data_IF_595879584851
#
_entry.id   IF_595879584851
#
_cell.length_a   1.000
_cell.length_b   1.000
_cell.length_c   1.000
_cell.angle_alpha   90.00
_cell.angle_beta   90.00
_cell.angle_gamma   90.00
#
_symmetry.space_group_name_H-M   'P 1'
#
loop_
_entity.id
_entity.type
_entity.pdbx_description
1 polymer ?
#
# COMPACT_ATOMS: atom_id res chain seq x y z
N UNK A 1 -4.47 -11.38 -9.76
CA UNK A 1 -4.98 -11.73 -8.25
C UNK A 1 -6.70 -11.69 -9.23
N UNK A 2 -7.68 -12.31 -8.90
CA UNK A 2 -8.86 -11.72 -9.69
C UNK A 2 -9.55 -10.50 -8.65
N UNK A 3 -10.11 -9.51 -8.98
CA UNK A 3 -10.41 -8.49 -8.14
C UNK A 3 -11.59 -8.65 -7.33
N UNK A 4 -12.66 -9.16 -7.28
CA UNK A 4 -13.44 -10.19 -6.40
C UNK A 4 -12.91 -10.69 -5.21
N UNK A 5 -12.32 -11.78 -5.66
CA UNK A 5 -11.67 -12.63 -4.46
C UNK A 5 -10.45 -11.87 -3.61
N UNK A 6 -9.74 -10.68 -4.10
CA UNK A 6 -8.88 -9.65 -3.50
C UNK A 6 -9.77 -9.17 -2.63
N UNK A 7 -11.04 -8.53 -2.99
CA UNK A 7 -11.97 -7.46 -2.20
C UNK A 7 -12.56 -8.43 -0.94
N UNK A 8 -12.88 -9.58 -1.30
CA UNK A 8 -13.70 -10.30 -0.34
C UNK A 8 -12.16 -10.93 0.76
N UNK A 9 -11.09 -11.10 0.23
CA UNK A 9 -10.16 -11.25 1.38
C UNK A 9 -9.47 -10.19 2.14
N UNK A 10 -9.42 -9.11 1.45
CA UNK A 10 -9.05 -7.88 2.19
C UNK A 10 -10.35 -7.44 3.02
N UNK A 11 -11.73 -7.70 2.79
CA UNK A 11 -12.36 -7.51 4.01
C UNK A 11 -12.40 -8.27 4.81
N UNK A 12 -12.46 -9.59 4.70
CA UNK A 12 -12.22 -10.46 5.79
C UNK A 12 -11.16 -10.23 6.76
N UNK A 13 -9.81 -10.05 6.23
CA UNK A 13 -9.09 -9.55 6.94
C UNK A 13 -8.65 -8.24 7.81
N UNK A 14 -9.77 -7.19 7.01
CA UNK A 14 -9.69 -5.95 7.81
C UNK A 14 -10.79 -6.34 9.14
N UNK A 15 -11.93 -6.73 8.54
CA UNK A 15 -12.62 -7.47 9.96
C UNK A 15 -11.61 -8.08 11.40
N UNK A 16 -10.56 -9.51 10.55
CA UNK A 16 -10.12 -10.26 11.35
C UNK A 16 -9.33 -9.22 12.16
N UNK A 17 -8.60 -8.21 12.10
CA UNK A 17 -7.99 -6.95 12.67
C UNK A 17 -8.64 -6.33 13.10
N UNK A 18 -9.77 -5.78 13.03
CA UNK A 18 -10.39 -5.29 14.25
C UNK A 18 -11.39 -5.82 15.12
N UNK A 19 -12.27 -6.65 15.18
CA UNK A 19 -12.18 -7.98 16.38
C UNK A 19 -11.29 -8.42 17.21
N UNK A 20 -10.01 -8.83 16.27
CA UNK A 20 -8.78 -9.31 17.56
C UNK A 20 -7.61 -7.96 18.05
N UNK A 21 -8.07 -6.71 17.38
CA UNK A 21 -7.46 -5.57 18.16
C UNK A 21 -5.91 -5.70 17.26
N UNK A 22 -5.54 -6.27 16.16
CA UNK A 22 -4.24 -6.71 15.99
C UNK A 22 -4.25 -5.54 14.44
N UNK A 23 -2.42 -5.49 14.09
CA UNK A 23 -2.71 -4.21 13.41
C UNK A 23 -2.17 -5.39 11.74
N UNK A 24 -2.75 -5.04 10.66
CA UNK A 24 -2.92 -5.17 9.46
C UNK A 24 -2.34 -4.57 8.96
N UNK A 25 -1.17 -4.60 7.71
CA UNK A 25 -0.46 -4.17 6.87
C UNK A 25 -0.37 -4.75 5.52
N UNK A 26 -0.60 -4.38 4.29
CA UNK A 26 -0.98 -5.01 3.23
C UNK A 26 -0.26 -3.76 2.03
N UNK A 27 0.69 -4.34 1.22
CA UNK A 27 1.03 -3.87 -0.03
C UNK A 27 0.48 -4.28 -1.17
N UNK A 28 -0.05 -2.99 -1.78
CA UNK A 28 -1.36 -3.16 -2.53
C UNK A 28 -1.12 -2.77 -4.08
N UNK A 29 -1.20 -2.78 -5.04
CA UNK A 29 -1.12 -2.23 -6.57
C UNK A 29 -2.48 -1.94 -6.57
N UNK A 30 -3.32 -2.03 -6.58
CA UNK A 30 -4.83 -1.79 -6.74
C UNK A 30 -5.14 -0.51 -5.78
N UNK A 31 -5.42 0.74 -6.24
CA UNK A 31 -5.17 1.36 -5.55
C UNK A 31 -6.80 1.68 -5.16
N UNK A 32 -7.97 1.44 -5.83
CA UNK A 32 -9.00 1.22 -5.63
C UNK A 32 -9.35 0.47 -4.51
N UNK A 33 -9.33 -0.63 -4.30
CA UNK A 33 -8.88 -1.77 -3.38
C UNK A 33 -8.42 -1.11 -2.05
N UNK A 34 -7.15 -0.14 -2.52
CA UNK A 34 -6.39 0.24 -0.86
C UNK A 34 -7.82 1.28 -0.33
N UNK A 35 -8.04 2.56 -1.22
CA UNK A 35 -9.24 3.45 -0.88
C UNK A 35 -10.45 2.92 -0.05
N UNK A 36 -10.61 1.65 -0.51
CA UNK A 36 -11.98 0.84 -0.11
C UNK A 36 -11.92 0.69 0.95
N UNK A 37 -10.88 -0.62 1.82
CA UNK A 37 -10.61 -1.42 2.67
C UNK A 37 -9.86 -0.90 4.15
N UNK A 38 -8.78 0.54 3.56
CA UNK A 38 -7.90 0.47 4.80
C UNK A 38 -8.20 2.11 4.96
N UNK A 39 -8.22 2.49 5.97
CA UNK A 39 -8.61 3.80 6.60
C UNK A 39 -7.30 4.78 6.27
N UNK A 40 -5.78 4.21 6.38
CA UNK A 40 -4.38 5.07 6.31
C UNK A 40 -3.95 4.13 5.27
N UNK A 41 -3.43 5.15 4.24
CA UNK A 41 -2.80 4.81 3.01
C UNK A 41 -0.99 5.59 3.46
N UNK A 42 -0.27 4.67 2.90
CA UNK A 42 1.27 4.99 2.76
C UNK A 42 1.11 4.75 1.30
N UNK A 43 1.73 5.57 0.65
CA UNK A 43 2.31 5.86 -0.60
C UNK A 43 4.05 5.92 -0.69
N UNK A 44 4.34 4.93 -1.47
CA UNK A 44 6.18 4.51 -1.47
C UNK A 44 6.24 4.93 -3.00
N UNK A 45 7.18 5.49 -3.17
CA UNK A 45 8.11 5.92 -4.57
C UNK A 45 9.37 5.97 -4.02
N UNK A 46 10.48 5.31 -4.56
CA UNK A 46 11.61 5.22 -4.67
C UNK A 46 12.56 5.08 -3.54
N UNK A 47 11.61 4.08 -2.67
CA UNK A 47 12.43 3.75 -1.25
C UNK A 47 11.85 4.59 -0.27
N UNK A 48 11.23 5.31 -0.58
CA UNK A 48 10.58 7.03 0.28
C UNK A 48 9.25 6.97 0.62
N UNK A 49 8.67 7.23 1.54
CA UNK A 49 7.35 7.54 1.56
C UNK A 49 7.18 8.96 1.25
N UNK A 50 6.01 8.77 0.09
CA UNK A 50 5.74 10.01 -0.51
C UNK A 50 4.52 11.30 0.41
N UNK A 51 3.93 9.81 0.83
CA UNK A 51 2.79 10.07 1.41
C UNK A 51 2.04 9.20 2.70
N UNK A 52 1.63 9.57 3.41
CA UNK A 52 0.92 9.18 4.46
C UNK A 52 -0.14 9.71 5.19
N UNK A 53 -1.14 9.39 4.99
CA UNK A 53 -2.83 9.98 4.66
C UNK A 53 -3.76 9.40 5.11
N UNK A 54 -4.80 9.27 5.80
CA UNK A 54 -6.20 8.65 5.65
C UNK A 54 -7.03 8.53 4.66
N UNK A 55 -7.80 7.18 3.89
CA UNK A 55 -7.90 6.87 2.46
C UNK A 55 -8.82 8.39 2.15
N UNK A 56 -9.78 8.58 2.85
CA UNK A 56 -10.55 10.28 2.39
C UNK A 56 -9.93 11.18 1.91
N UNK A 57 -8.51 11.46 2.25
CA UNK A 57 -7.36 12.16 2.24
C UNK A 57 -6.76 11.56 1.07
N UNK A 58 -6.32 11.04 0.63
CA UNK A 58 -6.29 10.37 -0.95
C UNK A 58 -6.54 11.10 -2.12
N UNK A 59 -6.23 11.78 -2.48
CA UNK A 59 -6.60 13.39 -3.90
C UNK A 59 -5.78 12.48 -4.93
N UNK A 60 -6.55 12.75 -6.23
CA UNK A 60 -5.96 12.00 -7.36
C UNK A 60 -4.42 12.32 -7.58
N UNK A 61 -4.32 14.21 -7.40
CA UNK A 61 -2.86 14.72 -7.13
C UNK A 61 -1.49 13.42 -6.29
N UNK A 62 -1.81 13.21 -5.75
CA UNK A 62 -1.29 12.10 -4.56
C UNK A 62 -0.83 10.76 -5.62
N UNK A 63 -1.94 10.43 -6.34
CA UNK A 63 -1.65 9.32 -7.14
C UNK A 63 -0.98 9.63 -8.23
N UNK A 64 -1.21 10.44 -8.73
CA UNK A 64 -0.91 10.92 -10.01
C UNK A 64 1.02 11.57 -9.72
N UNK A 65 1.00 11.50 -8.51
CA UNK A 65 2.39 11.97 -8.29
C UNK A 65 3.25 10.69 -7.86
N UNK A 66 2.43 9.70 -7.51
CA UNK A 66 3.04 8.13 -7.38
C UNK A 66 3.04 7.43 -8.12
N UNK A 67 2.49 7.37 -9.40
CA UNK A 67 2.39 6.94 -10.77
C UNK A 67 2.86 7.41 -11.88
N UNK A 68 3.30 8.80 -12.17
CA UNK A 68 3.95 9.51 -13.12
C UNK A 68 4.81 8.73 -14.12
N UNK A 69 5.54 7.85 -13.20
CA UNK A 69 6.36 6.84 -14.16
C UNK A 69 6.29 5.33 -14.14
N UNK A 70 5.37 4.99 -13.60
CA UNK A 70 4.95 3.75 -13.46
C UNK A 70 4.74 3.24 -15.03
N UNK A 71 3.89 4.53 -16.00
CA UNK A 71 3.32 4.50 -17.29
C UNK A 71 4.38 4.33 -18.32
N UNK A 72 5.97 4.31 -18.05
CA UNK A 72 6.45 3.99 -18.98
C UNK A 72 7.89 3.70 -19.43
N UNK A 73 7.89 2.63 -18.25
CA UNK A 73 8.98 1.93 -18.31
C UNK A 73 8.98 0.82 -18.04
N UNK A 74 9.61 -0.61 -18.46
CA UNK A 74 9.86 -1.42 -17.46
C UNK A 74 12.12 -1.42 -17.61
N UNK A 75 12.01 -1.17 -16.18
CA UNK A 75 13.17 -0.77 -15.92
C UNK A 75 13.75 -2.38 -15.23
N UNK A 76 15.28 -2.73 -14.59
CA UNK A 76 15.99 -2.93 -14.04
C UNK A 76 15.80 -3.10 -12.81
N UNK A 77 16.22 -4.14 -11.64
CA UNK A 77 16.29 -3.99 -10.07
C UNK A 77 17.53 -3.44 -9.95
N UNK A 78 17.88 -2.29 -9.71
CA UNK A 78 19.48 -1.87 -9.22
C UNK A 78 19.13 -2.15 -7.50
N UNK A 79 19.91 -3.01 -7.05
CA UNK A 79 20.73 -3.36 -6.10
C UNK A 79 21.53 -2.09 -5.38
N UNK A 80 21.32 -2.68 -3.82
CA UNK A 80 21.88 -1.31 -2.94
C UNK A 80 20.87 -0.34 -2.20
N UNK A 81 20.35 -1.08 -1.10
CA UNK A 81 21.12 -0.21 0.19
C UNK A 81 19.57 -0.47 1.27
N UNK A 82 20.06 -1.46 1.98
CA UNK A 82 20.12 -1.60 3.69
C UNK A 82 18.85 -0.45 4.37
N UNK A 83 17.97 -1.58 5.06
CA UNK A 83 17.08 -0.95 6.24
C UNK A 83 17.50 -2.73 6.78
N UNK A 84 18.32 -2.96 8.14
CA UNK A 84 18.03 -4.33 8.41
C UNK A 84 17.09 -3.88 9.35
N UNK A 85 16.01 -4.28 9.53
CA UNK A 85 14.71 -4.77 10.60
C UNK A 85 15.54 -5.86 11.24
N UNK A 86 16.04 -5.28 12.40
CA UNK A 86 16.35 -6.62 13.96
C UNK A 86 15.27 -6.01 14.62
N UNK A 87 14.14 -7.27 15.04
CA UNK A 87 13.24 -7.23 15.94
C UNK A 87 13.99 -7.24 17.12
N UNK A 88 13.88 -6.56 18.25
CA UNK A 88 14.19 -6.20 19.54
C UNK A 88 13.44 -7.31 20.05
N UNK A 89 14.41 -8.47 20.62
CA UNK A 89 13.58 -9.83 21.64
C UNK A 89 14.01 -8.43 23.10
#
# INVERSE_FOLDING_TARGET
MDPRLADHTLALLCQHAIEHNVTLVASLHAVELALAHFPRIIGVRDGRIHFDLAASEVGREHLDTLYANEQLSPQPVSDAAETRWTPRC
#
